data_IF_813595619916
#
_entry.id   IF_813595619916
#
_cell.length_a   1.000
_cell.length_b   1.000
_cell.length_c   1.000
_cell.angle_alpha   90.00
_cell.angle_beta   90.00
_cell.angle_gamma   90.00
#
_symmetry.space_group_name_H-M   'P 1'
#
loop_
_entity.id
_entity.type
_entity.pdbx_description
1 polymer ?
#
# COMPACT_ATOMS: atom_id res chain seq x y z
N UNK A 1 -6.74 101.17 -2.82
CA UNK A 1 -5.15 100.65 -2.84
C UNK A 1 -4.97 99.71 -1.31
N UNK A 2 -4.87 98.59 -1.74
CA UNK A 2 -4.90 97.52 -2.00
C UNK A 2 -3.71 97.08 -1.93
N UNK A 3 -3.27 96.26 -0.79
CA UNK A 3 -1.77 95.20 -0.89
C UNK A 3 -2.22 93.87 -1.71
N UNK A 4 -1.12 93.87 -2.65
CA UNK A 4 -1.15 92.31 -2.60
C UNK A 4 0.17 91.77 -2.18
N UNK A 5 -0.60 90.30 -1.91
CA UNK A 5 0.66 89.40 -1.45
C UNK A 5 1.98 88.74 -2.55
N UNK A 6 2.77 88.61 -1.32
CA UNK A 6 4.27 87.72 -2.38
C UNK A 6 3.27 86.40 -3.03
N UNK A 7 4.54 86.50 -4.05
CA UNK A 7 3.78 84.47 -5.16
C UNK A 7 4.63 83.58 -4.36
N UNK A 8 4.70 82.97 -4.21
CA UNK A 8 5.46 81.16 -3.70
C UNK A 8 5.76 80.46 -5.18
N UNK A 9 6.94 80.85 -5.66
CA UNK A 9 7.70 80.03 -6.41
C UNK A 9 8.79 79.39 -6.15
N UNK A 10 8.92 78.59 -5.09
CA UNK A 10 10.12 77.66 -4.92
C UNK A 10 9.89 76.11 -4.03
N UNK A 11 9.43 75.49 -5.54
CA UNK A 11 9.52 73.98 -5.17
C UNK A 11 9.36 73.22 -7.24
N UNK A 12 9.83 73.17 -7.74
CA UNK A 12 9.83 72.89 -9.01
C UNK A 12 10.95 72.34 -9.24
N UNK A 13 11.61 71.20 -8.67
CA UNK A 13 12.53 69.99 -9.18
C UNK A 13 12.15 68.67 -7.69
N UNK A 14 11.23 68.19 -7.22
CA UNK A 14 10.99 66.85 -6.78
C UNK A 14 10.18 66.09 -6.88
N UNK A 15 9.97 66.11 -8.65
CA UNK A 15 9.04 64.92 -8.77
C UNK A 15 9.43 64.75 -10.34
N UNK A 16 10.27 63.77 -10.29
CA UNK A 16 10.60 63.15 -11.44
C UNK A 16 11.30 62.01 -11.37
N UNK A 17 11.52 61.12 -10.04
CA UNK A 17 12.35 59.97 -9.39
C UNK A 17 11.24 59.11 -8.93
N UNK A 18 9.78 59.45 -8.97
CA UNK A 18 9.04 58.29 -8.15
C UNK A 18 7.90 57.61 -9.15
N UNK A 19 8.44 57.44 -10.10
CA UNK A 19 7.24 56.16 -11.08
C UNK A 19 8.28 55.76 -12.12
N UNK A 20 8.85 54.63 -11.63
CA UNK A 20 9.70 53.69 -12.14
C UNK A 20 9.86 52.57 -11.39
N UNK A 21 8.98 52.43 -10.18
CA UNK A 21 8.69 50.82 -9.59
C UNK A 21 7.42 50.41 -10.81
N UNK A 22 8.15 49.95 -11.79
CA UNK A 22 7.02 49.03 -12.61
C UNK A 22 7.02 48.08 -12.03
N UNK A 23 5.34 48.07 -11.61
CA UNK A 23 4.66 46.49 -10.97
C UNK A 23 5.22 46.13 -12.08
N UNK A 24 5.82 45.43 -11.94
CA UNK A 24 5.87 44.04 -12.50
C UNK A 24 4.53 43.09 -12.48
N UNK A 25 3.86 42.16 -12.95
CA UNK A 25 2.81 41.17 -12.85
C UNK A 25 3.32 40.47 -11.77
N UNK A 26 2.82 40.38 -10.42
CA UNK A 26 3.02 39.52 -9.33
C UNK A 26 2.33 38.46 -10.20
N UNK A 27 2.68 37.10 -10.53
CA UNK A 27 2.24 36.12 -10.99
C UNK A 27 1.63 35.40 -9.66
N UNK A 28 0.61 35.07 -9.90
CA UNK A 28 0.16 34.04 -8.66
C UNK A 28 1.00 33.02 -8.63
N UNK A 29 1.47 33.20 -7.29
CA UNK A 29 2.01 31.81 -7.06
C UNK A 29 1.25 30.47 -6.93
N UNK A 30 1.66 29.51 -7.81
CA UNK A 30 0.79 28.29 -7.96
C UNK A 30 1.60 27.15 -7.50
N UNK A 31 1.02 26.05 -6.99
CA UNK A 31 1.30 24.39 -7.15
C UNK A 31 0.78 23.69 -8.05
N UNK A 32 1.54 23.53 -9.61
CA UNK A 32 1.15 23.02 -10.26
C UNK A 32 1.72 21.18 -10.45
N UNK A 33 0.82 20.53 -10.38
CA UNK A 33 0.46 19.25 -10.95
C UNK A 33 -0.18 18.54 -12.12
N UNK A 34 1.04 17.51 -12.59
CA UNK A 34 1.20 17.22 -13.56
C UNK A 34 0.64 15.60 -13.43
N UNK A 35 0.34 14.94 -14.20
CA UNK A 35 -0.82 14.89 -15.45
C UNK A 35 -1.75 15.99 -15.20
N UNK A 36 -2.29 15.74 -13.89
CA UNK A 36 -3.91 16.52 -13.46
C UNK A 36 -4.06 16.78 -12.01
N UNK A 37 -4.93 17.25 -11.22
CA UNK A 37 -5.04 17.06 -10.06
C UNK A 37 -6.12 16.49 -9.61
N UNK A 38 -5.96 15.11 -10.48
CA UNK A 38 -7.39 13.86 -10.20
C UNK A 38 -6.46 13.28 -11.38
N UNK A 39 -6.41 11.64 -10.00
CA UNK A 39 -5.48 10.47 -10.64
C UNK A 39 -5.57 9.34 -9.93
N UNK A 40 -5.32 8.26 -10.61
CA UNK A 40 -5.44 7.24 -9.94
C UNK A 40 -4.36 6.62 -8.84
N UNK A 41 -4.92 6.47 -7.84
CA UNK A 41 -3.78 6.50 -6.70
C UNK A 41 -2.50 5.02 -7.13
N UNK A 42 -0.94 5.53 -7.02
CA UNK A 42 -0.46 5.08 -7.65
C UNK A 42 0.19 5.21 -8.90
N UNK A 43 -0.57 6.50 -9.77
CA UNK A 43 0.09 6.85 -10.65
C UNK A 43 0.87 7.85 -10.67
N UNK A 44 2.22 8.16 -11.42
CA UNK A 44 3.79 8.63 -11.10
C UNK A 44 2.95 10.25 -11.30
N UNK A 45 3.39 10.97 -10.62
CA UNK A 45 2.92 12.64 -11.06
C UNK A 45 4.61 13.12 -10.18
N UNK A 46 4.09 14.76 -11.29
CA UNK A 46 4.88 15.79 -11.18
C UNK A 46 4.34 16.67 -10.22
N UNK A 47 4.82 17.51 -9.19
CA UNK A 47 4.43 18.46 -7.77
C UNK A 47 5.84 19.50 -7.38
N UNK A 48 5.21 20.40 -8.68
CA UNK A 48 5.93 22.14 -8.63
C UNK A 48 5.71 23.39 -7.98
N UNK A 49 6.05 23.85 -7.50
CA UNK A 49 5.34 25.22 -6.68
C UNK A 49 6.56 26.16 -7.83
N UNK A 50 5.95 27.52 -8.16
CA UNK A 50 6.24 28.53 -8.78
C UNK A 50 6.23 30.03 -8.60
N UNK A 51 6.76 31.04 -8.76
CA UNK A 51 6.46 32.28 -8.66
C UNK A 51 6.36 32.57 -7.01
N UNK A 52 7.47 31.93 -6.05
CA UNK A 52 7.28 32.19 -5.02
C UNK A 52 8.59 33.51 -4.73
N UNK A 53 8.64 33.52 -3.19
CA UNK A 53 10.05 34.21 -2.80
C UNK A 53 11.06 33.93 -2.80
N UNK A 54 12.09 34.22 -3.54
CA UNK A 54 13.30 33.46 -4.44
C UNK A 54 14.30 33.26 -2.77
N UNK A 55 14.91 32.32 -3.04
CA UNK A 55 15.78 31.91 -1.88
C UNK A 55 15.36 31.60 -0.47
N UNK A 56 13.43 31.59 -0.10
CA UNK A 56 13.38 32.12 0.62
C UNK A 56 12.82 30.70 1.24
N UNK A 57 12.15 30.24 2.34
CA UNK A 57 12.49 29.05 2.63
C UNK A 57 10.85 28.84 2.92
N UNK A 58 10.13 27.96 2.36
CA UNK A 58 8.54 27.34 1.52
C UNK A 58 8.35 26.35 2.42
N UNK A 59 7.52 26.59 4.07
CA UNK A 59 6.60 25.30 4.74
C UNK A 59 5.76 25.00 3.34
N UNK A 60 5.37 23.63 3.19
CA UNK A 60 4.55 22.86 2.37
C UNK A 60 3.80 21.76 3.75
N UNK A 61 2.61 22.09 3.68
CA UNK A 61 1.94 21.12 4.20
C UNK A 61 1.30 20.59 3.73
N UNK A 62 0.58 18.88 3.17
CA UNK A 62 0.19 18.08 3.18
C UNK A 62 -0.42 17.21 4.42
N UNK A 63 -1.85 17.51 3.99
CA UNK A 63 -3.66 17.05 4.87
C UNK A 63 -3.98 15.91 3.88
N UNK A 64 -4.42 14.89 4.29
CA UNK A 64 -6.19 14.41 4.26
C UNK A 64 -6.99 13.28 5.53
N UNK A 65 -7.85 13.27 4.90
CA UNK A 65 -8.47 12.45 5.60
C UNK A 65 -7.94 10.19 5.32
N UNK A 66 -7.91 9.70 6.07
CA UNK A 66 -7.08 8.66 5.46
C UNK A 66 -7.46 7.72 6.58
N UNK A 67 -8.05 6.27 5.75
CA UNK A 67 -8.62 4.83 6.81
C UNK A 67 -7.04 4.42 6.81
N UNK A 68 -6.56 4.32 8.02
CA UNK A 68 -5.72 3.61 8.51
C UNK A 68 -5.96 2.29 9.54
N UNK A 69 -4.91 1.65 9.90
CA UNK A 69 -5.34 -0.04 10.22
C UNK A 69 -5.92 0.11 11.95
N UNK A 70 -5.50 1.75 12.47
CA UNK A 70 -6.21 1.80 13.94
C UNK A 70 -7.44 2.77 13.68
N UNK A 71 -8.34 2.53 13.28
CA UNK A 71 -9.13 3.69 12.39
C UNK A 71 -9.08 4.73 11.64
N UNK A 72 -9.89 5.69 10.89
CA UNK A 72 -9.77 6.47 10.20
C UNK A 72 -9.35 7.96 10.72
N UNK A 73 -8.68 8.87 10.56
CA UNK A 73 -8.68 10.22 11.13
C UNK A 73 -7.92 11.21 9.92
N UNK A 74 -7.78 12.10 10.61
CA UNK A 74 -6.66 13.54 9.94
C UNK A 74 -5.39 13.07 9.77
N UNK A 75 -4.78 13.00 8.85
CA UNK A 75 -3.56 12.53 9.06
C UNK A 75 -2.33 14.27 7.85
N UNK A 76 -0.97 13.82 8.71
CA UNK A 76 -0.32 15.36 7.30
C UNK A 76 0.88 15.52 7.98
N UNK A 77 1.48 15.80 6.72
CA UNK A 77 2.74 15.98 6.86
C UNK A 77 3.26 17.02 6.60
N UNK A 78 4.61 17.55 7.09
CA UNK A 78 5.06 19.33 6.35
C UNK A 78 6.43 18.82 6.04
N UNK A 79 6.70 19.82 5.35
CA UNK A 79 8.21 20.28 4.77
C UNK A 79 8.69 20.93 4.62
N UNK A 80 9.72 21.82 4.79
CA UNK A 80 10.00 23.10 4.47
C UNK A 80 11.57 22.94 3.50
N UNK A 81 11.15 23.94 2.51
CA UNK A 81 12.39 23.86 1.44
C UNK A 81 12.37 25.50 1.11
N UNK A 82 13.48 25.30 0.25
CA UNK A 82 14.18 26.56 -0.21
C UNK A 82 14.03 27.03 -1.81
N UNK A 83 13.29 27.92 -1.82
CA UNK A 83 13.04 28.48 -3.81
C UNK A 83 14.24 28.26 -4.15
N UNK A 84 14.47 28.14 -5.66
CA UNK A 84 15.72 28.43 -6.02
C UNK A 84 15.11 30.07 -6.71
N UNK A 85 16.91 30.55 -6.70
CA UNK A 85 16.35 31.89 -7.41
C UNK A 85 15.64 32.30 -8.21
N UNK A 86 14.81 31.73 -9.15
CA UNK A 86 13.68 31.85 -9.59
C UNK A 86 12.17 31.67 -8.95
N UNK A 87 12.08 31.12 -8.24
CA UNK A 87 10.90 31.07 -7.11
C UNK A 87 10.70 29.72 -7.50
N UNK A 88 11.11 28.82 -7.49
CA UNK A 88 10.74 27.75 -7.89
C UNK A 88 11.26 26.15 -6.65
N UNK A 89 10.62 25.77 -6.41
CA UNK A 89 10.47 24.28 -5.77
C UNK A 89 9.91 22.97 -6.57
N UNK A 90 10.67 21.92 -6.86
CA UNK A 90 10.57 21.20 -7.45
C UNK A 90 10.69 19.38 -6.36
N UNK A 91 9.49 18.89 -5.81
CA UNK A 91 9.97 18.15 -4.85
C UNK A 91 10.14 16.69 -5.66
N UNK A 92 10.57 16.27 -6.65
CA UNK A 92 10.96 15.23 -7.61
C UNK A 92 12.85 15.30 -7.45
N UNK A 93 13.00 16.64 -7.38
CA UNK A 93 14.62 17.32 -7.48
C UNK A 93 14.95 17.78 -6.28
N UNK A 94 14.25 18.14 -5.60
CA UNK A 94 14.71 18.74 -4.38
C UNK A 94 14.80 18.32 -3.34
N UNK A 95 15.64 18.28 -2.17
CA UNK A 95 15.10 17.47 -0.41
C UNK A 95 14.39 18.89 -0.24
N UNK A 96 13.72 18.40 1.09
CA UNK A 96 13.53 19.58 1.71
C UNK A 96 14.70 19.82 3.12
N UNK A 97 14.95 21.06 3.51
CA UNK A 97 15.50 21.57 4.45
C UNK A 97 15.24 20.84 5.76
N UNK A 98 14.22 20.76 6.22
CA UNK A 98 13.64 20.10 7.25
C UNK A 98 12.30 19.22 7.12
N UNK A 99 11.98 18.82 7.99
CA UNK A 99 10.40 18.20 8.32
C UNK A 99 9.61 16.20 8.44
N UNK A 100 9.07 15.89 7.57
CA UNK A 100 8.22 14.78 8.05
C UNK A 100 9.70 13.61 7.33
N UNK A 101 9.81 14.43 6.28
CA UNK A 101 10.94 13.14 5.84
C UNK A 101 12.33 13.38 5.08
N UNK A 102 13.16 13.37 4.70
CA UNK A 102 14.43 13.35 4.05
C UNK A 102 14.58 13.08 2.66
N UNK A 103 15.65 13.61 1.38
CA UNK A 103 16.29 13.24 0.71
C UNK A 103 15.33 13.77 -0.69
N UNK A 104 15.12 13.82 -1.77
CA UNK A 104 13.87 14.47 -2.92
C UNK A 104 13.37 12.99 -3.34
N UNK A 105 11.93 13.26 -3.00
CA UNK A 105 11.10 12.50 -3.31
C UNK A 105 9.64 12.80 -3.52
N UNK A 106 8.75 13.09 -4.94
CA UNK A 106 7.83 13.82 -4.81
C UNK A 106 6.67 13.30 -4.03
N UNK A 107 6.79 12.02 -3.26
CA UNK A 107 6.06 11.42 -2.54
C UNK A 107 5.93 11.41 -1.56
N UNK A 108 6.88 12.08 -0.92
CA UNK A 108 7.70 12.41 0.87
C UNK A 108 6.49 13.14 1.35
N UNK A 109 5.82 13.88 1.19
CA UNK A 109 4.88 14.72 1.77
C UNK A 109 3.24 13.68 2.03
N UNK A 110 3.51 12.45 1.16
CA UNK A 110 2.23 11.65 1.30
C UNK A 110 2.42 10.52 1.93
N UNK A 111 3.73 9.52 1.66
CA UNK A 111 4.06 8.87 2.48
C UNK A 111 4.83 8.61 4.15
N UNK A 112 4.76 10.07 4.35
CA UNK A 112 5.62 10.59 5.47
C UNK A 112 4.14 11.04 6.65
N UNK A 113 3.24 11.27 5.75
CA UNK A 113 1.78 11.27 6.78
C UNK A 113 1.67 10.62 8.03
N UNK A 114 1.55 11.51 9.23
CA UNK A 114 1.16 10.68 10.57
C UNK A 114 -0.20 10.98 10.89
N UNK A 115 -0.77 10.13 11.85
CA UNK A 115 -2.25 10.57 12.39
C UNK A 115 -1.68 12.31 13.40
N UNK A 116 -2.73 12.87 13.32
CA UNK A 116 -2.55 14.09 13.80
C UNK A 116 -4.04 14.42 14.86
N UNK A 117 -4.12 14.60 15.82
CA UNK A 117 -5.68 14.92 16.72
C UNK A 117 -6.34 16.26 16.01
N UNK A 118 -7.82 16.12 15.14
CA UNK A 118 -8.36 16.84 14.87
C UNK A 118 -8.23 18.26 15.32
N UNK A 119 -7.61 19.21 14.96
CA UNK A 119 -7.30 20.61 15.35
C UNK A 119 -8.69 21.39 14.67
N UNK A 120 -8.65 22.52 15.85
CA UNK A 120 -9.53 23.70 15.30
C UNK A 120 -9.39 24.27 13.52
N UNK A 121 -8.03 24.12 13.66
CA UNK A 121 -7.85 24.50 12.43
C UNK A 121 -7.59 23.68 10.93
N UNK A 122 -7.89 22.44 10.90
CA UNK A 122 -8.47 21.40 10.28
C UNK A 122 -9.80 21.81 10.01
N UNK A 123 -10.03 22.14 8.48
CA UNK A 123 -11.56 21.86 8.02
C UNK A 123 -12.08 20.83 8.40
N UNK A 124 -13.51 20.85 8.88
CA UNK A 124 -14.38 19.52 9.32
C UNK A 124 -14.49 18.75 7.98
N UNK A 125 -13.46 17.59 7.85
CA UNK A 125 -13.67 16.73 6.10
C UNK A 125 -14.77 16.63 6.07
N UNK A 126 -15.69 16.43 4.80
CA UNK A 126 -16.43 16.01 4.37
C UNK A 126 -16.18 14.38 3.83
N UNK A 127 -16.84 13.34 4.36
CA UNK A 127 -16.24 11.71 4.40
C UNK A 127 -16.48 11.66 2.32
N UNK A 128 -17.14 12.05 1.84
CA UNK A 128 -17.36 12.13 0.37
C UNK A 128 -15.99 12.85 -0.12
N UNK A 129 -15.07 13.54 0.31
CA UNK A 129 -13.50 13.81 0.24
C UNK A 129 -12.60 12.94 -0.01
N UNK A 130 -13.30 11.13 0.64
CA UNK A 130 -12.06 10.21 0.76
C UNK A 130 -11.24 9.81 -0.12
N UNK A 131 -10.17 10.66 -0.59
CA UNK A 131 -9.28 10.48 -1.26
C UNK A 131 -8.50 11.91 -1.67
N UNK A 132 -9.05 12.58 -1.10
CA UNK A 132 -8.31 14.23 -1.34
C UNK A 132 -7.24 14.42 -0.65
N UNK A 133 -5.98 15.28 -1.09
CA UNK A 133 -5.10 15.60 -0.77
C UNK A 133 -5.29 17.22 -0.55
N UNK A 134 -4.80 17.68 0.24
CA UNK A 134 -5.13 19.15 0.40
C UNK A 134 -3.40 19.82 0.35
N UNK A 135 -3.12 20.12 -0.45
CA UNK A 135 -1.49 20.69 -0.04
C UNK A 135 -1.16 22.64 -0.12
N UNK A 136 -0.96 23.01 1.07
CA UNK A 136 -0.86 24.49 1.26
C UNK A 136 0.94 24.70 1.36
N UNK A 137 0.99 26.28 0.67
CA UNK A 137 2.86 26.63 0.95
C UNK A 137 2.62 27.87 1.20
N UNK A 138 3.16 28.24 2.42
CA UNK A 138 3.53 29.38 3.28
C UNK A 138 5.09 29.97 3.54
N UNK A 139 4.86 31.33 3.63
CA UNK A 139 6.44 31.91 3.84
C UNK A 139 6.16 32.73 5.07
N UNK A 140 6.57 31.93 6.13
CA UNK A 140 6.57 32.04 7.67
C UNK A 140 4.82 31.46 7.51
N UNK A 141 4.17 32.39 8.40
CA UNK A 141 2.58 32.43 8.38
C UNK A 141 1.97 32.75 7.00
N UNK A 142 2.05 32.93 6.48
CA UNK A 142 1.86 34.04 5.14
C UNK A 142 1.35 32.54 4.46
N UNK A 143 0.16 32.33 4.12
CA UNK A 143 -0.37 31.25 3.09
C UNK A 143 -0.31 31.60 1.42
N UNK A 144 0.68 31.30 1.12
CA UNK A 144 1.02 31.56 -0.65
C UNK A 144 -0.04 31.24 -1.37
N UNK A 145 -0.25 30.23 -1.42
CA UNK A 145 -1.34 29.30 -2.19
C UNK A 145 -1.33 27.81 -1.96
N UNK A 146 -2.62 27.10 -2.53
CA UNK A 146 -3.16 26.09 -2.00
C UNK A 146 -3.80 25.23 -3.38
N UNK A 147 -3.75 23.84 -3.07
CA UNK A 147 -4.04 22.96 -3.96
C UNK A 147 -4.77 21.76 -3.68
N UNK A 148 -5.76 21.34 -3.90
CA UNK A 148 -6.10 19.68 -3.96
C UNK A 148 -6.15 18.97 -5.02
N UNK A 149 -5.43 17.85 -4.77
CA UNK A 149 -5.08 17.00 -5.48
C UNK A 149 -6.44 15.66 -4.93
N UNK A 150 -7.21 14.97 -6.40
CA UNK A 150 -7.76 13.66 -5.37
C UNK A 150 -6.99 12.24 -6.14
N UNK A 151 -6.80 11.90 -5.42
CA UNK A 151 -6.11 10.23 -5.68
C UNK A 151 -7.01 9.37 -5.76
N UNK A 152 -7.49 8.84 -6.50
CA UNK A 152 -8.70 7.81 -6.71
C UNK A 152 -8.28 6.09 -6.60
N UNK A 153 -8.78 5.92 -5.45
CA UNK A 153 -8.62 4.85 -5.58
C UNK A 153 -9.02 3.47 -6.02
N UNK A 154 -10.08 3.94 -7.61
CA UNK A 154 -11.21 3.29 -8.20
C UNK A 154 -11.22 4.24 -9.37
N UNK A 155 -10.79 3.94 -10.56
CA UNK A 155 -10.99 4.48 -12.44
C UNK A 155 -12.91 4.47 -11.67
N UNK A 156 -13.14 5.63 -12.12
CA UNK A 156 -14.86 6.04 -12.32
C UNK A 156 -15.46 4.68 -13.11
N UNK A 157 -14.94 4.19 -14.00
CA UNK A 157 -15.49 2.99 -15.40
C UNK A 157 -15.25 2.00 -14.62
N UNK A 158 -14.67 1.36 -13.94
CA UNK A 158 -14.73 0.02 -12.84
C UNK A 158 -16.11 0.05 -11.96
N UNK A 159 -16.40 -1.12 -12.77
CA UNK A 159 -17.79 -1.60 -12.25
C UNK A 159 -17.29 -2.75 -11.14
N UNK A 160 -17.83 -2.39 -9.67
CA UNK A 160 -17.64 -3.18 -8.58
C UNK A 160 -18.90 -4.32 -8.32
N UNK A 161 -19.19 -5.19 -8.02
CA UNK A 161 -19.96 -6.24 -7.47
C UNK A 161 -19.93 -7.27 -6.75
N UNK A 162 -20.46 -7.75 -5.63
CA UNK A 162 -20.36 -8.74 -4.87
C UNK A 162 -20.93 -10.16 -5.54
N UNK A 163 -19.85 -11.20 -5.39
CA UNK A 163 -20.41 -12.48 -5.59
C UNK A 163 -20.97 -13.43 -4.61
N UNK A 164 -22.27 -13.52 -5.00
CA UNK A 164 -22.96 -14.29 -4.28
C UNK A 164 -22.68 -15.72 -3.72
N UNK A 165 -21.68 -16.39 -4.67
CA UNK A 165 -21.42 -17.99 -4.48
C UNK A 165 -20.03 -17.70 -3.34
N UNK A 166 -19.44 -16.21 -3.12
CA UNK A 166 -18.19 -16.24 -2.31
C UNK A 166 -18.33 -15.39 -1.51
N UNK A 167 -18.63 -15.85 0.34
CA UNK A 167 -19.06 -14.90 1.38
C UNK A 167 -17.87 -13.23 0.77
N UNK A 168 -18.01 -11.88 0.80
CA UNK A 168 -17.30 -10.52 1.14
C UNK A 168 -16.62 -10.74 -0.37
N UNK A 169 -16.87 -11.63 -1.20
CA UNK A 169 -15.96 -11.71 -2.29
C UNK A 169 -16.71 -10.37 -3.23
N UNK A 170 -15.80 -9.29 -4.00
CA UNK A 170 -16.28 -8.85 -5.36
C UNK A 170 -15.12 -8.73 -6.22
N UNK A 171 -16.04 -8.85 -7.35
CA UNK A 171 -15.91 -8.57 -8.43
C UNK A 171 -15.53 -7.60 -9.33
N UNK A 172 -14.32 -6.84 -9.36
CA UNK A 172 -14.08 -5.93 -10.45
C UNK A 172 -14.12 -6.03 -11.63
N UNK A 173 -14.38 -4.80 -12.67
CA UNK A 173 -14.04 -5.22 -13.92
C UNK A 173 -14.49 -3.68 -14.69
N UNK A 174 -13.30 -3.33 -15.53
CA UNK A 174 -13.41 -2.07 -16.36
C UNK A 174 -14.63 -2.17 -17.33
N UNK A 175 -14.97 -1.21 -17.83
CA UNK A 175 -15.85 -1.28 -19.64
C UNK A 175 -15.60 -2.17 -20.46
N UNK A 176 -16.49 -2.90 -21.20
CA UNK A 176 -16.48 -3.62 -22.53
C UNK A 176 -16.06 -5.38 -22.43
N UNK A 177 -16.95 -5.92 -23.14
CA UNK A 177 -16.88 -7.15 -23.20
C UNK A 177 -15.83 -8.34 -24.04
N UNK A 178 -14.71 -7.73 -24.18
CA UNK A 178 -13.12 -8.26 -24.86
C UNK A 178 -12.64 -8.71 -23.30
N UNK A 179 -12.07 -9.97 -24.06
CA UNK A 179 -11.82 -11.33 -22.95
C UNK A 179 -10.15 -10.22 -22.50
N UNK A 180 -10.16 -10.17 -21.32
CA UNK A 180 -9.18 -9.62 -20.51
C UNK A 180 -8.23 -10.86 -19.66
N UNK A 181 -7.08 -11.20 -19.30
CA UNK A 181 -6.44 -11.81 -18.31
C UNK A 181 -7.48 -11.29 -16.89
N UNK A 182 -7.63 -12.63 -16.51
CA UNK A 182 -8.42 -12.06 -14.93
C UNK A 182 -7.24 -12.05 -13.48
N UNK A 183 -7.25 -11.79 -12.26
CA UNK A 183 -6.61 -12.09 -11.28
C UNK A 183 -7.69 -12.35 -10.20
N UNK A 184 -7.12 -13.77 -9.72
CA UNK A 184 -7.53 -13.33 -8.02
C UNK A 184 -6.83 -13.21 -6.96
N UNK A 185 -7.37 -12.34 -5.94
CA UNK A 185 -7.23 -11.40 -5.27
C UNK A 185 -7.39 -12.14 -3.55
N UNK A 186 -6.28 -12.20 -2.79
CA UNK A 186 -6.28 -13.26 -1.49
C UNK A 186 -5.10 -11.92 -0.50
N UNK A 187 -5.86 -11.41 0.13
CA UNK A 187 -5.51 -11.28 1.22
C UNK A 187 -4.63 -11.81 2.39
N UNK A 188 -3.65 -11.52 3.57
CA UNK A 188 -3.14 -12.36 4.08
C UNK A 188 -4.59 -12.24 5.67
N UNK A 189 -3.22 -12.56 6.75
CA UNK A 189 -3.92 -12.52 7.64
C UNK A 189 -4.74 -11.48 8.57
N UNK A 190 -5.13 -10.59 7.94
CA UNK A 190 -6.24 -9.50 8.48
C UNK A 190 -7.73 -9.74 7.99
N UNK A 191 -7.69 -10.99 7.06
CA UNK A 191 -8.91 -11.47 7.05
C UNK A 191 -10.02 -10.70 6.51
N UNK A 192 -11.19 -11.25 5.94
CA UNK A 192 -12.35 -10.12 6.16
C UNK A 192 -12.61 -9.99 4.95
N UNK A 193 -13.15 -9.00 3.97
CA UNK A 193 -12.91 -8.25 2.47
C UNK A 193 -12.15 -7.06 2.55
N UNK A 194 -11.48 -6.84 3.18
CA UNK A 194 -10.51 -5.60 2.85
C UNK A 194 -9.66 -6.01 1.74
N UNK A 195 -8.92 -6.79 1.45
CA UNK A 195 -8.36 -6.74 0.25
C UNK A 195 -9.13 -7.18 -1.01
N UNK A 196 -10.64 -7.33 -0.83
CA UNK A 196 -11.69 -7.55 -2.27
C UNK A 196 -11.78 -5.94 -2.36
N UNK A 197 -11.80 -5.00 -1.01
CA UNK A 197 -12.65 -4.04 -1.63
C UNK A 197 -11.28 -2.77 -1.48
N UNK A 198 -10.12 -3.04 -1.84
CA UNK A 198 -8.88 -2.20 -1.88
C UNK A 198 -8.69 -2.69 -2.90
N UNK A 199 -8.46 -4.14 -2.80
CA UNK A 199 -6.94 -4.56 -3.75
C UNK A 199 -7.73 -4.76 -5.50
N UNK A 200 -8.68 -5.25 -5.30
CA UNK A 200 -9.37 -5.83 -6.52
C UNK A 200 -9.89 -4.45 -7.61
N UNK A 201 -10.94 -3.57 -7.02
CA UNK A 201 -11.06 -2.31 -7.90
C UNK A 201 -9.24 -1.88 -8.35
N UNK A 202 -8.30 -1.41 -7.36
CA UNK A 202 -7.63 -0.80 -7.99
C UNK A 202 -6.78 -1.63 -9.27
N UNK A 203 -6.70 -2.85 -9.26
CA UNK A 203 -6.11 -4.13 -10.38
C UNK A 203 -6.85 -3.91 -11.31
N UNK A 204 -8.23 -3.78 -11.07
CA UNK A 204 -9.41 -3.82 -12.41
C UNK A 204 -9.52 -2.36 -13.12
N UNK A 205 -8.76 -1.20 -12.55
CA UNK A 205 -8.35 0.27 -12.43
C UNK A 205 -7.42 -0.18 -13.59
N UNK A 206 -6.85 -0.75 -13.86
CA UNK A 206 -5.60 -1.40 -14.53
C UNK A 206 -5.72 -2.20 -15.71
N UNK A 207 -6.72 -2.27 -16.60
CA UNK A 207 -7.50 -3.12 -16.98
C UNK A 207 -7.88 -4.27 -16.93
N UNK A 208 -7.57 -5.24 -16.12
CA UNK A 208 -7.82 -6.63 -15.30
C UNK A 208 -9.64 -6.78 -15.46
N UNK A 209 -9.90 -7.70 -15.47
CA UNK A 209 -10.99 -8.89 -14.51
C UNK A 209 -10.07 -9.21 -13.65
N UNK A 210 -11.12 -8.90 -12.23
CA UNK A 210 -10.05 -9.06 -10.74
C UNK A 210 -11.63 -9.79 -9.91
N UNK A 211 -10.85 -10.80 -9.44
CA UNK A 211 -11.91 -11.31 -8.24
C UNK A 211 -11.07 -11.02 -7.11
N UNK A 212 -11.86 -10.57 -6.00
CA UNK A 212 -11.36 -10.25 -4.24
C UNK A 212 -11.64 -11.75 -3.81
N UNK A 213 -11.10 -12.59 -3.56
CA UNK A 213 -11.77 -13.42 -3.15
C UNK A 213 -11.13 -13.54 -1.01
N UNK A 214 -12.19 -13.51 -0.54
CA UNK A 214 -11.54 -13.48 1.23
C UNK A 214 -12.00 -15.25 1.19
N UNK A 215 -11.20 -15.77 1.95
CA UNK A 215 -11.36 -16.93 2.40
C UNK A 215 -11.06 -17.47 4.03
N UNK A 216 -10.72 -16.11 4.66
CA UNK A 216 -10.29 -16.10 6.49
C UNK A 216 -11.30 -15.12 6.44
N UNK A 217 -11.96 -15.31 8.26
CA UNK A 217 -12.71 -13.87 8.34
C UNK A 217 -12.38 -14.14 10.07
N UNK A 218 -11.72 -13.27 10.87
CA UNK A 218 -10.98 -13.45 12.07
C UNK A 218 -11.98 -12.58 13.35
N UNK A 219 -12.51 -13.14 14.02
CA UNK A 219 -12.94 -12.00 15.09
C UNK A 219 -11.94 -10.62 15.51
N UNK A 220 -12.26 -9.59 15.80
CA UNK A 220 -11.55 -8.84 15.92
C UNK A 220 -12.04 -8.56 17.60
N UNK A 221 -11.10 -7.35 17.78
CA UNK A 221 -11.15 -7.54 19.32
C UNK A 221 -11.62 -5.09 19.26
N UNK A 222 -12.98 -5.20 19.94
CA UNK A 222 -12.67 -3.92 20.21
C UNK A 222 -13.20 -2.80 21.83
N UNK A 223 -13.27 -1.99 21.96
CA UNK A 223 -13.61 -1.37 23.07
C UNK A 223 -14.65 -2.56 24.13
N UNK A 224 -15.65 -2.73 23.37
CA UNK A 224 -16.88 -3.59 24.19
C UNK A 224 -16.53 -5.00 24.07
N UNK A 225 -14.92 -5.36 23.65
CA UNK A 225 -14.90 -6.71 23.17
C UNK A 225 -15.10 -6.83 22.19
N UNK A 226 -14.40 -9.12 22.10
CA UNK A 226 -14.60 -9.12 20.97
C UNK A 226 -16.18 -9.03 20.19
N UNK A 227 -15.67 -8.66 18.88
CA UNK A 227 -16.50 -8.51 17.85
C UNK A 227 -16.62 -9.76 16.90
N UNK A 228 -17.51 -10.84 16.50
CA UNK A 228 -17.85 -11.59 15.11
C UNK A 228 -16.90 -10.94 13.91
N UNK A 229 -16.25 -12.04 13.29
CA UNK A 229 -16.25 -11.70 12.06
C UNK A 229 -16.57 -11.13 11.21
N UNK A 230 -16.08 -10.76 10.26
CA UNK A 230 -16.86 -9.63 9.40
C UNK A 230 -17.92 -10.59 8.48
N UNK A 231 -17.62 -11.76 8.18
CA UNK A 231 -17.77 -12.75 6.65
C UNK A 231 -18.46 -14.03 7.79
N UNK A 232 -18.73 -14.27 8.46
CA UNK A 232 -19.14 -15.73 10.03
C UNK A 232 -19.20 -16.93 8.68
N UNK A 233 -19.89 -16.76 7.68
CA UNK A 233 -19.52 -17.91 6.75
C UNK A 233 -18.56 -18.35 6.39
N UNK A 234 -17.17 -17.75 6.63
CA UNK A 234 -15.56 -17.87 6.51
C UNK A 234 -15.24 -18.46 7.70
N UNK A 235 -13.90 -19.52 7.67
CA UNK A 235 -12.85 -19.69 8.51
C UNK A 235 -12.94 -19.09 9.71
N UNK A 236 -12.80 -19.16 11.55
CA UNK A 236 -12.30 -17.79 11.88
C UNK A 236 -11.23 -18.13 12.56
N UNK A 237 -10.92 -19.05 12.00
CA UNK A 237 -9.24 -19.52 12.65
C UNK A 237 -8.72 -19.66 11.27
N UNK A 238 -7.06 -19.86 10.58
CA UNK A 238 -5.84 -20.43 9.76
C UNK A 238 -5.96 -22.04 10.34
N UNK A 239 -7.79 -22.71 9.99
CA UNK A 239 -7.15 -24.28 10.25
C UNK A 239 -7.99 -25.07 8.95
N UNK A 240 -7.30 -25.87 8.28
CA UNK A 240 -7.20 -26.45 7.63
C UNK A 240 -7.73 -25.95 6.43
N UNK A 241 -7.62 -24.72 6.18
CA UNK A 241 -8.59 -23.84 4.95
C UNK A 241 -8.22 -24.72 3.75
N UNK A 242 -9.16 -24.68 2.79
CA UNK A 242 -9.13 -25.84 1.53
C UNK A 242 -8.48 -25.25 0.70
N UNK A 243 -7.04 -25.49 -0.20
CA UNK A 243 -7.01 -24.60 -1.29
C UNK A 243 -7.75 -24.88 -2.55
N UNK A 244 -8.64 -25.55 -2.60
CA UNK A 244 -9.39 -26.53 -3.70
C UNK A 244 -10.47 -24.95 -3.65
N UNK A 245 -10.47 -24.27 -2.86
CA UNK A 245 -11.36 -22.61 -3.32
C UNK A 245 -10.70 -21.96 -4.16
N UNK A 246 -9.45 -21.87 -4.91
CA UNK A 246 -9.18 -21.36 -5.92
C UNK A 246 -9.34 -22.26 -7.43
N UNK A 247 -10.20 -23.94 -7.21
CA UNK A 247 -10.04 -23.97 -8.18
C UNK A 247 -11.12 -23.68 -8.82
N UNK A 248 -12.67 -23.20 -7.03
CA UNK A 248 -14.26 -22.95 -7.38
C UNK A 248 -13.93 -21.48 -8.39
N UNK A 249 -12.83 -20.92 -7.48
CA UNK A 249 -13.14 -19.22 -7.71
C UNK A 249 -12.37 -18.92 -9.31
N UNK A 250 -11.64 -20.29 -10.45
CA UNK A 250 -11.53 -20.31 -11.13
C UNK A 250 -12.52 -20.30 -12.15
N UNK A 251 -13.49 -21.42 -11.75
CA UNK A 251 -14.75 -22.20 -12.64
C UNK A 251 -15.63 -21.15 -12.25
N UNK A 252 -15.84 -20.37 -11.58
CA UNK A 252 -16.89 -19.01 -11.40
C UNK A 252 -16.51 -17.94 -12.50
N UNK A 253 -15.07 -17.92 -12.83
CA UNK A 253 -14.52 -16.67 -13.91
C UNK A 253 -14.25 -17.37 -14.77
N UNK A 254 -14.26 -18.61 -15.22
CA UNK A 254 -14.62 -18.73 -16.54
C UNK A 254 -15.68 -18.96 -17.10
N UNK A 255 -17.25 -18.57 -15.90
CA UNK A 255 -18.67 -18.23 -16.96
C UNK A 255 -18.51 -16.63 -17.30
N UNK A 256 -17.15 -15.86 -16.99
CA UNK A 256 -17.81 -13.93 -17.22
C UNK A 256 -17.57 -14.05 -18.28
N UNK A 257 -17.96 -13.38 -19.14
CA UNK A 257 -17.86 -12.80 -20.45
C UNK A 257 -16.53 -12.25 -21.15
N UNK A 258 -16.26 -11.16 -19.73
CA UNK A 258 -15.21 -10.58 -20.03
C UNK A 258 -13.66 -11.17 -20.06
N UNK A 259 -13.56 -12.83 -19.05
CA UNK A 259 -12.67 -13.08 -18.50
C UNK A 259 -12.11 -14.50 -19.44
N UNK A 260 -11.02 -14.50 -19.92
CA UNK A 260 -10.04 -15.59 -20.55
C UNK A 260 -9.51 -16.61 -19.53
N UNK A 261 -9.89 -17.53 -19.27
CA UNK A 261 -10.00 -18.36 -18.63
C UNK A 261 -8.73 -18.87 -18.14
N UNK A 262 -8.08 -19.19 -19.60
CA UNK A 262 -6.60 -19.48 -19.70
C UNK A 262 -5.36 -18.38 -19.64
N UNK A 263 -5.60 -17.21 -18.83
CA UNK A 263 -5.19 -15.93 -18.32
C UNK A 263 -5.18 -15.44 -17.54
N UNK A 264 -5.62 -16.32 -16.17
CA UNK A 264 -5.19 -16.22 -14.67
C UNK A 264 -4.30 -16.23 -14.14
N UNK A 265 -4.17 -14.93 -13.33
CA UNK A 265 -2.93 -15.11 -12.10
C UNK A 265 -3.70 -14.70 -10.74
N UNK A 266 -2.73 -15.29 -9.73
CA UNK A 266 -3.15 -15.36 -9.10
C UNK A 266 -2.40 -13.69 -8.07
N UNK A 267 -2.76 -13.20 -7.05
CA UNK A 267 -1.85 -12.06 -6.26
C UNK A 267 -2.25 -12.49 -4.84
N UNK A 268 -1.34 -12.83 -4.35
CA UNK A 268 -1.30 -13.54 -2.93
C UNK A 268 -0.09 -12.07 -1.86
N UNK A 269 -0.96 -12.16 -0.83
CA UNK A 269 -0.19 -11.41 0.41
C UNK A 269 0.26 -12.02 1.57
N UNK A 270 1.25 -11.84 2.35
CA UNK A 270 1.45 -12.90 2.96
C UNK A 270 0.87 -14.11 3.71
N UNK A 271 0.13 -14.45 4.70
CA UNK A 271 -0.70 -15.49 3.89
C UNK A 271 -1.49 -16.17 3.16
N UNK A 272 -2.10 -15.03 2.55
CA UNK A 272 -2.41 -15.54 0.78
C UNK A 272 -1.74 -15.51 0.16
N UNK A 273 -0.20 -15.37 0.22
CA UNK A 273 1.04 -15.75 -1.02
C UNK A 273 1.00 -16.41 -0.24
N UNK A 274 0.88 -17.36 0.81
CA UNK A 274 1.66 -18.41 1.62
C UNK A 274 0.55 -19.40 1.13
N UNK A 275 -0.68 -19.40 0.61
CA UNK A 275 -2.46 -20.27 0.35
C UNK A 275 -1.57 -20.48 -1.44
N UNK A 276 -1.55 -18.88 -1.76
CA UNK A 276 -1.04 -18.95 -3.51
C UNK A 276 -0.48 -19.87 -3.86
N UNK A 277 0.79 -20.19 -3.26
CA UNK A 277 2.29 -20.81 -3.76
C UNK A 277 1.88 -22.23 -3.29
N UNK A 278 1.36 -22.73 -2.43
CA UNK A 278 0.92 -24.14 -2.02
C UNK A 278 -0.40 -24.54 -2.82
N UNK A 279 -1.39 -23.49 -3.26
CA UNK A 279 -2.30 -23.71 -4.32
C UNK A 279 -1.71 -23.71 -5.91
N UNK A 280 -0.70 -22.93 -6.07
CA UNK A 280 -0.03 -23.53 -7.79
C UNK A 280 1.09 -24.58 -7.63
N UNK A 281 1.26 -25.14 -6.66
CA UNK A 281 1.96 -26.60 -6.85
C UNK A 281 1.27 -27.73 -7.19
N UNK A 282 0.35 -27.23 -6.92
CA UNK A 282 -1.31 -28.69 -7.33
C UNK A 282 -1.85 -28.24 -8.30
N UNK A 283 -1.64 -26.70 -8.79
CA UNK A 283 -2.89 -26.52 -9.85
C UNK A 283 -2.10 -25.58 -10.69
N UNK A 284 -2.18 -26.75 -12.23
CA UNK A 284 -1.79 -26.45 -13.55
C UNK A 284 -2.22 -25.42 -14.24
N UNK A 285 -3.28 -24.76 -13.84
CA UNK A 285 -4.44 -23.35 -14.84
C UNK A 285 -3.80 -22.65 -14.31
N UNK A 286 -2.69 -21.90 -13.00
CA UNK A 286 -2.57 -20.90 -12.77
C UNK A 286 -0.95 -20.76 -13.87
N UNK A 287 -1.74 -19.30 -14.23
CA UNK A 287 -0.75 -18.88 -15.93
C UNK A 287 0.17 -18.02 -14.44
N UNK A 288 -0.30 -17.12 -13.82
CA UNK A 288 1.37 -15.98 -12.95
C UNK A 288 0.61 -16.27 -11.62
N UNK A 289 1.94 -16.06 -10.97
CA UNK A 289 1.75 -15.57 -9.29
C UNK A 289 2.68 -14.13 -9.25
N UNK A 290 2.06 -13.94 -8.31
CA UNK A 290 2.47 -12.62 -7.35
C UNK A 290 2.40 -12.85 -6.06
N UNK A 291 3.83 -13.16 -5.44
CA UNK A 291 3.63 -13.70 -4.05
C UNK A 291 4.40 -12.39 -3.18
N UNK A 292 3.59 -11.43 -2.82
CA UNK A 292 3.91 -10.60 -1.64
C UNK A 292 4.32 -11.22 -0.35
N UNK A 293 5.33 -10.55 0.30
CA UNK A 293 6.09 -11.18 1.81
C UNK A 293 5.56 -12.80 1.41
N UNK A 294 6.45 -13.44 0.78
CA UNK A 294 6.09 -15.15 0.74
C UNK A 294 6.57 -15.79 1.77
N UNK A 295 5.90 -17.02 1.52
CA UNK A 295 6.71 -18.53 2.91
C UNK A 295 6.48 -19.33 1.68
N UNK A 296 7.91 -20.06 2.22
CA UNK A 296 8.48 -20.95 1.57
C UNK A 296 7.73 -22.73 2.40
N UNK A 297 7.48 -22.39 3.42
CA UNK A 297 6.74 -23.40 4.21
C UNK A 297 5.38 -23.30 4.28
N UNK A 298 4.52 -24.66 4.76
CA UNK A 298 3.18 -24.11 5.05
C UNK A 298 2.99 -23.89 6.70
N UNK A 299 2.88 -22.80 7.33
CA UNK A 299 3.10 -22.53 9.09
C UNK A 299 1.79 -23.57 9.40
N UNK A 300 2.16 -23.23 10.81
CA UNK A 300 1.09 -24.00 11.87
C UNK A 300 -0.27 -22.94 11.56
N UNK A 301 -1.48 -23.78 11.39
CA UNK A 301 -2.73 -22.88 12.08
C UNK A 301 -2.93 -22.19 13.47
N UNK A 302 -3.69 -21.25 13.43
CA UNK A 302 -4.11 -20.34 14.79
C UNK A 302 -5.02 -19.74 14.30
N UNK A 303 -5.83 -19.46 16.01
CA UNK A 303 -7.26 -18.91 15.95
C UNK A 303 -8.28 -19.37 16.97
N UNK A 304 -9.32 -18.67 17.15
CA UNK A 304 -10.11 -18.55 18.39
C UNK A 304 -10.56 -20.42 18.19
N UNK A 305 -10.96 -20.48 19.29
CA UNK A 305 -11.12 -22.06 19.13
C UNK A 305 -10.34 -23.12 18.99
N UNK A 306 -9.32 -23.46 19.06
CA UNK A 306 -8.28 -24.00 18.70
C UNK A 306 -7.61 -24.26 19.93
N UNK A 307 -7.80 -25.42 20.42
CA UNK A 307 -6.96 -25.93 21.93
C UNK A 307 -5.55 -26.79 21.42
N UNK A 308 -4.71 -27.02 21.84
CA UNK A 308 -3.66 -27.81 21.83
C UNK A 308 -1.92 -27.26 21.27
N UNK A 309 -0.77 -27.94 22.18
CA UNK A 309 0.32 -27.37 21.36
C UNK A 309 0.43 -28.28 19.90
N UNK A 310 0.97 -27.85 19.34
CA UNK A 310 1.63 -28.28 17.74
C UNK A 310 0.24 -29.05 16.67
N UNK A 311 -1.44 -28.62 16.83
CA UNK A 311 -2.24 -29.34 16.31
C UNK A 311 -3.02 -29.40 14.70
N UNK A 312 -2.62 -28.51 14.01
CA UNK A 312 -2.70 -28.16 12.65
C UNK A 312 -2.72 -27.56 11.82
N UNK A 313 -2.86 -27.67 10.96
CA UNK A 313 -2.36 -26.95 9.33
C UNK A 313 -2.70 -25.75 9.56
N UNK A 314 -2.44 -24.44 8.81
CA UNK A 314 -3.10 -23.31 7.98
C UNK A 314 -3.76 -23.98 7.00
N UNK A 315 -3.31 -24.96 6.12
CA UNK A 315 -4.17 -25.35 4.95
C UNK A 315 -4.31 -26.62 4.63
N UNK A 316 -5.26 -27.00 3.95
CA UNK A 316 -5.59 -28.55 3.80
C UNK A 316 -5.48 -28.64 2.16
N UNK A 317 -5.39 -29.77 1.45
CA UNK A 317 -5.82 -30.08 0.50
C UNK A 317 -6.29 -31.85 0.24
N UNK A 318 -7.77 -31.79 -0.55
CA UNK A 318 -8.29 -33.08 -0.89
C UNK A 318 -8.57 -33.37 0.52
N UNK A 319 -9.20 -32.76 1.05
CA UNK A 319 -9.68 -32.92 2.92
C UNK A 319 -8.58 -33.20 3.93
N UNK A 320 -7.32 -33.23 3.20
CA UNK A 320 -6.08 -33.27 4.24
C UNK A 320 -5.46 -32.52 4.52
N UNK A 321 -4.58 -32.23 5.82
CA UNK A 321 -4.01 -30.58 6.42
C UNK A 321 -2.76 -31.08 5.56
N UNK A 322 -2.46 -30.04 5.01
CA UNK A 322 -0.23 -30.51 4.40
C UNK A 322 -0.14 -30.05 6.09
N UNK A 323 1.35 -30.78 5.69
CA UNK A 323 2.41 -30.64 6.78
C UNK A 323 2.82 -29.66 6.60
N UNK A 324 3.04 -28.76 8.44
CA UNK A 324 3.37 -27.89 8.81
C UNK A 324 4.49 -27.72 9.14
N UNK A 325 5.30 -26.29 9.58
CA UNK A 325 6.36 -25.80 10.43
C UNK A 325 5.85 -25.34 11.82
N UNK A 326 5.80 -25.92 12.72
CA UNK A 326 5.35 -25.23 14.17
C UNK A 326 5.89 -24.15 14.62
N UNK A 327 5.10 -22.97 15.36
CA UNK A 327 6.02 -21.80 15.99
C UNK A 327 6.26 -22.39 17.14
N UNK A 328 7.47 -21.78 18.00
CA UNK A 328 8.42 -21.56 19.29
C UNK A 328 8.12 -20.55 20.02
N UNK A 329 7.04 -20.27 20.99
CA UNK A 329 7.53 -19.10 21.74
C UNK A 329 6.32 -18.22 21.79
N UNK A 330 5.12 -18.63 20.89
CA UNK A 330 3.92 -17.37 19.99
C UNK A 330 3.48 -16.79 21.37
N UNK A 331 2.95 -17.83 22.28
CA UNK A 331 1.96 -17.37 23.60
C UNK A 331 3.02 -16.19 24.11
N UNK A 332 4.44 -16.30 24.07
CA UNK A 332 5.03 -15.37 25.11
C UNK A 332 5.25 -14.15 24.07
N UNK A 333 5.47 -13.84 22.85
CA UNK A 333 5.64 -12.82 22.18
C UNK A 333 4.12 -12.39 22.10
N UNK A 334 3.32 -12.89 22.04
CA UNK A 334 1.60 -11.96 21.67
C UNK A 334 1.33 -11.13 22.96
N UNK A 335 1.96 -11.77 24.40
CA UNK A 335 1.44 -11.28 25.32
C UNK A 335 2.03 -9.81 25.56
N UNK A 336 3.17 -9.36 24.59
CA UNK A 336 3.26 -8.13 24.22
C UNK A 336 2.14 -7.30 23.96
N UNK A 337 0.89 -7.50 23.15
CA UNK A 337 -0.17 -7.20 22.80
C UNK A 337 -0.60 -6.11 23.82
N UNK A 338 -0.74 -7.28 25.19
CA UNK A 338 -1.26 -6.65 25.87
C UNK A 338 -0.82 -5.97 26.98
N UNK A 339 0.69 -5.78 27.20
CA UNK A 339 1.56 -4.86 27.64
C UNK A 339 1.84 -3.53 27.21
N UNK A 340 1.82 -3.74 25.62
CA UNK A 340 2.36 -2.45 24.52
C UNK A 340 3.74 -2.52 24.02
N UNK A 341 4.28 -4.03 24.43
CA UNK A 341 5.78 -4.29 24.31
C UNK A 341 5.78 -5.04 22.85
N UNK A 342 6.86 -4.12 21.89
CA UNK A 342 7.26 -4.53 20.67
C UNK A 342 6.73 -6.19 20.38
N UNK A 343 5.93 -6.83 19.11
CA UNK A 343 5.48 -7.45 19.25
C UNK A 343 5.98 -8.02 18.02
N UNK A 344 7.13 -9.15 17.59
CA UNK A 344 7.80 -9.06 16.65
C UNK A 344 7.62 -10.98 16.17
N UNK A 345 6.53 -11.25 15.58
CA UNK A 345 6.26 -12.70 14.80
C UNK A 345 7.42 -13.39 14.05
N UNK A 346 7.91 -13.06 13.60
CA UNK A 346 9.28 -13.68 13.09
C UNK A 346 10.09 -14.11 13.91
N UNK A 347 10.50 -13.73 15.54
CA UNK A 347 10.78 -14.76 16.27
C UNK A 347 10.41 -16.00 16.48
N UNK A 348 8.68 -16.18 17.02
CA UNK A 348 8.61 -17.69 17.44
C UNK A 348 8.86 -18.69 16.04
N UNK A 349 8.38 -17.94 14.91
CA UNK A 349 8.74 -18.42 13.90
C UNK A 349 9.94 -18.97 13.46
N UNK A 350 10.71 -18.11 13.34
CA UNK A 350 12.48 -18.44 13.07
C UNK A 350 12.81 -19.71 14.39
N UNK A 351 12.12 -18.98 15.70
CA UNK A 351 12.67 -20.10 16.86
C UNK A 351 11.93 -21.73 16.94
N UNK A 352 10.69 -21.67 16.12
CA UNK A 352 10.19 -22.98 15.32
C UNK A 352 10.81 -23.72 14.39
N UNK A 353 11.07 -23.00 13.74
CA UNK A 353 12.15 -23.05 12.67
C UNK A 353 13.33 -24.32 13.12
N UNK A 354 14.17 -23.39 13.73
CA UNK A 354 15.42 -23.99 14.97
C UNK A 354 14.91 -25.31 15.53
N UNK A 355 14.11 -25.37 16.29
CA UNK A 355 13.55 -26.60 17.77
C UNK A 355 13.15 -27.35 16.59
N UNK A 356 12.65 -27.29 15.78
CA UNK A 356 11.65 -28.62 14.66
C UNK A 356 12.36 -28.22 13.35
N UNK A 357 13.67 -28.55 12.91
CA UNK A 357 14.69 -28.78 11.79
C UNK A 357 13.84 -30.21 10.57
N UNK A 358 13.68 -30.98 11.50
CA UNK A 358 12.95 -32.30 11.01
C UNK A 358 11.89 -32.09 9.98
N UNK A 359 10.88 -31.17 10.76
CA UNK A 359 9.74 -30.85 10.05
C UNK A 359 9.92 -30.11 8.81
N UNK A 360 10.51 -29.34 8.27
CA UNK A 360 10.96 -28.47 7.46
C UNK A 360 11.09 -29.11 5.95
N UNK A 361 11.11 -30.20 5.79
CA UNK A 361 11.63 -31.10 4.82
C UNK A 361 9.62 -31.61 3.75
N UNK A 362 9.34 -31.59 5.01
CA UNK A 362 7.59 -32.27 4.85
C UNK A 362 6.97 -30.94 4.90
N UNK A 363 6.95 -29.60 5.57
CA UNK A 363 6.18 -28.68 5.62
C UNK A 363 7.04 -27.81 4.14
N UNK A 364 7.54 -27.97 3.68
CA UNK A 364 7.89 -26.99 2.63
C UNK A 364 7.43 -27.01 0.90
N UNK A 365 6.63 -25.99 0.78
CA UNK A 365 6.05 -25.68 -0.73
C UNK A 365 6.88 -26.03 -1.65
N UNK A 366 6.07 -27.14 -2.67
CA UNK A 366 6.91 -27.58 -3.31
C UNK A 366 7.07 -26.64 -4.99
N UNK A 367 7.32 -25.44 -4.59
CA UNK A 367 6.86 -23.99 -5.50
C UNK A 367 7.81 -24.62 -7.14
N UNK A 368 9.01 -25.81 -6.60
CA UNK A 368 9.29 -26.21 -8.36
C UNK A 368 8.64 -26.45 -8.81
N UNK A 369 7.57 -27.63 -8.53
CA UNK A 369 6.12 -27.64 -9.36
C UNK A 369 5.60 -27.14 -9.84
N UNK A 370 5.61 -25.61 -9.58
CA UNK A 370 4.60 -24.62 -10.50
C UNK A 370 5.26 -24.25 -12.00
N UNK A 371 4.68 -24.32 -13.04
CA UNK A 371 5.03 -24.18 -14.37
C UNK A 371 4.84 -22.16 -14.60
N UNK A 372 4.28 -21.87 -13.75
CA UNK A 372 3.97 -20.63 -14.27
C UNK A 372 4.96 -19.46 -13.87
N UNK A 373 4.49 -18.50 -14.34
CA UNK A 373 5.40 -17.33 -13.91
C UNK A 373 5.17 -16.76 -12.74
N UNK A 374 6.19 -16.57 -11.77
CA UNK A 374 6.39 -16.28 -10.73
C UNK A 374 6.73 -14.85 -10.40
N UNK A 375 6.59 -13.74 -10.08
CA UNK A 375 6.84 -12.76 -9.68
C UNK A 375 7.15 -12.87 -7.66
N UNK A 376 8.06 -12.49 -7.13
CA UNK A 376 7.92 -12.64 -5.40
C UNK A 376 8.54 -10.89 -4.94
N UNK A 377 7.70 -10.33 -3.80
CA UNK A 377 8.35 -9.10 -3.18
C UNK A 377 8.31 -9.02 -1.80
N UNK A 378 9.86 -9.35 -1.52
CA UNK A 378 10.34 -9.41 -0.57
C UNK A 378 10.95 -8.11 0.58
N UNK A 379 10.90 -7.95 2.05
CA UNK A 379 11.88 -6.81 2.65
C UNK A 379 12.76 -7.95 3.57
N UNK A 380 14.31 -7.57 3.52
CA UNK A 380 15.22 -7.86 4.51
C UNK A 380 14.89 -8.09 6.03
N UNK A 381 14.04 -6.72 6.40
CA UNK A 381 13.70 -6.52 7.65
C UNK A 381 12.15 -6.94 8.28
N UNK A 382 11.81 -7.65 7.55
CA UNK A 382 10.15 -8.31 7.30
C UNK A 382 10.10 -8.81 9.05
N UNK A 383 9.86 -8.07 9.75
CA UNK A 383 9.35 -8.74 11.32
C UNK A 383 8.44 -9.71 12.14
N UNK A 384 7.53 -9.66 10.38
CA UNK A 384 6.26 -10.84 10.93
C UNK A 384 6.64 -12.37 10.39
N UNK A 385 7.90 -12.34 9.47
CA UNK A 385 8.77 -13.75 9.53
C UNK A 385 9.50 -13.24 8.38
N UNK A 386 10.56 -14.01 7.70
CA UNK A 386 11.90 -14.03 7.29
C UNK A 386 11.62 -14.23 5.65
N UNK A 387 10.90 -12.89 5.00
CA UNK A 387 10.18 -12.85 3.68
C UNK A 387 11.25 -13.22 2.46
N UNK A 388 12.64 -12.30 3.15
CA UNK A 388 13.45 -12.42 1.83
C UNK A 388 14.48 -13.68 1.87
N UNK A 389 14.79 -14.37 3.21
CA UNK A 389 15.16 -15.76 2.89
C UNK A 389 14.40 -16.75 2.13
N UNK A 390 13.36 -16.44 2.49
CA UNK A 390 12.09 -17.86 2.27
C UNK A 390 11.79 -17.11 0.27
N UNK A 391 11.99 -16.23 0.08
CA UNK A 391 12.12 -15.92 -0.83
C UNK A 391 12.56 -16.36 -1.82
N UNK A 392 14.28 -15.99 -1.21
CA UNK A 392 15.61 -16.85 -1.90
C UNK A 392 15.59 -18.26 -2.03
N UNK A 393 14.93 -19.52 -1.13
CA UNK A 393 14.70 -20.62 -0.86
C UNK A 393 13.94 -20.81 -1.85
N UNK A 394 12.47 -20.40 -2.21
CA UNK A 394 11.77 -20.14 -3.42
C UNK A 394 12.66 -20.24 -4.99
N UNK A 395 13.09 -19.35 -5.24
CA UNK A 395 13.90 -18.97 -6.24
C UNK A 395 15.23 -19.99 -6.50
N UNK A 396 15.90 -20.59 -5.36
CA UNK A 396 16.69 -21.21 -6.24
C UNK A 396 16.21 -23.09 -6.17
N UNK A 397 15.12 -23.10 -5.61
CA UNK A 397 14.43 -24.60 -5.49
C UNK A 397 13.89 -24.58 -7.15
N UNK A 398 13.14 -23.25 -7.62
CA UNK A 398 12.72 -23.46 -9.05
C UNK A 398 13.78 -23.31 -9.56
N UNK A 399 14.95 -22.67 -9.65
CA UNK A 399 16.29 -22.23 -10.67
C UNK A 399 17.10 -24.18 -10.76
N UNK A 400 16.74 -24.48 -9.45
CA UNK A 400 16.91 -26.43 -9.70
C UNK A 400 16.52 -26.71 -10.36
N UNK A 401 14.68 -26.32 -11.26
CA UNK A 401 14.39 -26.95 -11.88
C UNK A 401 14.16 -26.58 -13.65
N UNK A 402 15.51 -25.04 -13.18
CA UNK A 402 15.57 -24.65 -14.69
C UNK A 402 14.35 -23.94 -14.96
N UNK A 403 13.69 -23.36 -13.95
CA UNK A 403 12.61 -22.34 -14.00
C UNK A 403 13.50 -20.96 -13.53
N UNK A 404 12.71 -20.13 -14.34
CA UNK A 404 12.54 -18.30 -13.61
C UNK A 404 11.82 -18.19 -13.05
N UNK A 405 12.40 -16.80 -11.93
CA UNK A 405 11.89 -16.40 -11.10
C UNK A 405 11.99 -15.06 -10.90
N UNK A 406 11.01 -14.04 -10.99
CA UNK A 406 11.31 -12.67 -11.03
C UNK A 406 11.33 -12.17 -9.02
N UNK A 407 12.58 -12.18 -8.71
CA UNK A 407 12.64 -12.08 -7.32
C UNK A 407 13.38 -10.70 -7.29
N UNK A 408 11.77 -10.01 -6.66
CA UNK A 408 12.53 -8.48 -5.80
C UNK A 408 12.43 -8.78 -4.39
N UNK A 409 14.26 -8.50 -3.97
CA UNK A 409 14.25 -7.95 -2.34
C UNK A 409 15.05 -7.22 -2.17
N UNK A 410 14.09 -6.42 -1.33
CA UNK A 410 13.82 -4.50 -0.74
C UNK A 410 14.96 -4.61 0.52
N UNK A 411 16.04 -4.59 0.62
CA UNK A 411 16.85 -4.32 1.78
C UNK A 411 16.36 -3.37 2.75
N UNK A 412 16.61 -3.63 3.81
CA UNK A 412 15.66 -2.82 5.24
C UNK A 412 14.59 -2.79 5.12
N UNK A 413 13.81 -3.11 4.25
CA UNK A 413 12.07 -3.22 3.81
C UNK A 413 11.35 -4.23 4.88
N UNK A 414 10.44 -4.00 5.11
CA UNK A 414 9.35 -4.77 6.30
C UNK A 414 8.28 -5.43 5.10
N UNK A 415 7.39 -5.79 6.31
CA UNK A 415 6.44 -6.69 5.50
C UNK A 415 5.36 -6.20 4.96
N UNK A 416 5.18 -4.45 5.20
CA UNK A 416 3.71 -3.82 4.32
C UNK A 416 4.46 -3.72 3.07
N UNK A 417 4.69 -4.61 2.25
CA UNK A 417 4.89 -3.62 0.46
C UNK A 417 3.90 -4.51 -0.68
N UNK A 418 2.60 -4.35 -0.03
CA UNK A 418 1.12 -4.48 -1.30
C UNK A 418 0.72 -3.40 -1.57
N UNK A 419 1.70 -1.81 -1.13
CA UNK A 419 1.12 -0.64 -1.99
C UNK A 419 2.43 -0.19 -2.72
N UNK A 420 1.36 1.03 -3.35
CA UNK A 420 2.14 1.28 -4.30
C UNK A 420 2.79 2.98 -3.97
N UNK A 421 3.45 2.82 -2.50
CA UNK A 421 4.09 4.34 -2.16
C UNK A 421 4.05 5.81 -2.34
N UNK A 422 2.52 5.79 -2.69
CA UNK A 422 1.95 6.95 -2.15
C UNK A 422 1.16 6.52 -0.45
N UNK A 423 1.02 6.10 -0.49
CA UNK A 423 0.15 5.80 1.18
C UNK A 423 0.88 6.02 2.41
N UNK A 424 0.25 6.59 3.12
CA UNK A 424 1.21 6.70 4.48
C UNK A 424 1.65 5.32 5.27
N UNK A 425 3.14 5.17 5.07
CA UNK A 425 3.72 3.90 6.17
C UNK A 425 4.15 3.99 7.29
N UNK A 426 4.24 5.45 7.76
CA UNK A 426 4.58 6.00 9.39
C UNK A 426 3.86 4.43 10.49
N UNK A 427 2.55 4.30 9.96
CA UNK A 427 1.84 3.91 10.96
C UNK A 427 2.33 1.95 10.87
N UNK A 428 3.02 1.54 10.02
CA UNK A 428 3.28 0.39 10.25
C UNK A 428 3.82 -0.23 11.62
N UNK A 429 4.94 0.57 11.90
CA UNK A 429 5.48 0.02 12.98
C UNK A 429 4.64 0.88 14.27
N UNK A 430 3.79 1.32 14.54
CA UNK A 430 3.04 2.26 15.44
C UNK A 430 3.09 1.61 16.54
N UNK A 431 1.55 0.42 16.48
CA UNK A 431 1.49 -0.58 17.22
C UNK A 431 2.54 -1.15 18.09
N UNK A 432 1.92 -2.35 19.01
CA UNK A 432 2.74 -2.97 19.60
C UNK A 432 3.08 -4.15 18.57
N UNK A 433 2.57 -4.21 17.35
CA UNK A 433 2.92 -5.48 16.15
C UNK A 433 4.06 -4.12 15.80
N UNK A 434 5.15 -5.20 14.90
CA UNK A 434 6.40 -4.43 14.54
C UNK A 434 6.28 -5.64 12.87
N UNK A 435 6.15 -4.89 11.89
CA UNK A 435 5.98 -5.47 10.57
C UNK A 435 7.69 -4.96 10.17
N UNK A 436 8.60 -4.24 10.67
CA UNK A 436 9.51 -3.80 10.39
C UNK A 436 10.07 -2.87 9.34
N UNK A 437 11.35 -2.80 9.04
CA UNK A 437 11.63 -1.53 7.83
C UNK A 437 11.46 -0.18 8.45
N UNK A 438 11.44 0.75 7.74
CA UNK A 438 11.26 2.17 8.05
C UNK A 438 10.33 2.77 7.41
N UNK A 439 9.73 3.91 7.47
CA UNK A 439 8.75 4.55 6.56
C UNK A 439 8.97 5.06 4.90
N UNK A 440 10.37 5.44 5.29
CA UNK A 440 11.02 5.67 3.62
C UNK A 440 11.32 4.55 2.83
N UNK A 441 11.79 3.73 3.21
CA UNK A 441 12.34 2.49 3.01
C UNK A 441 11.16 1.90 2.15
N UNK A 442 10.14 1.52 3.39
CA UNK A 442 8.82 0.88 2.72
C UNK A 442 8.18 1.29 1.39
N UNK A 443 8.18 2.48 1.53
CA UNK A 443 7.58 3.67 0.48
C UNK A 443 8.23 3.11 -0.75
N UNK A 444 9.32 3.11 -0.57
CA UNK A 444 10.31 3.55 -1.60
C UNK A 444 10.46 1.68 -2.69
N UNK A 445 10.37 0.93 -1.51
CA UNK A 445 9.84 -0.40 -1.81
C UNK A 445 8.42 -0.84 -2.59
N UNK A 446 7.62 -0.35 -2.25
CA UNK A 446 6.25 -0.17 -2.57
C UNK A 446 6.11 0.65 -4.31
N UNK A 447 7.16 1.61 -4.55
CA UNK A 447 6.18 2.54 -5.16
C UNK A 447 8.03 2.11 -6.36
N UNK A 448 8.86 0.95 -6.12
CA UNK A 448 9.37 0.19 -7.48
C UNK A 448 8.90 -0.77 -7.60
N UNK A 449 7.97 -1.71 -6.63
CA UNK A 449 7.81 -3.07 -6.80
C UNK A 449 6.40 -2.92 -7.60
N UNK A 450 5.57 -1.88 -7.55
CA UNK A 450 4.30 -1.51 -7.68
C UNK A 450 4.08 -1.65 -9.31
N UNK A 451 4.99 -0.81 -10.23
CA UNK A 451 5.12 -0.44 -11.74
C UNK A 451 5.41 -2.57 -12.11
N UNK A 452 6.76 -2.95 -11.21
CA UNK A 452 7.12 -3.90 -11.92
C UNK A 452 6.24 -5.10 -11.79
N UNK A 453 5.50 -5.07 -10.99
CA UNK A 453 4.06 -6.31 -10.43
C UNK A 453 2.99 -5.69 -11.73
N UNK A 454 2.75 -4.38 -12.25
CA UNK A 454 1.54 -3.94 -13.48
C UNK A 454 2.15 -4.48 -14.45
N UNK A 455 3.62 -4.51 -14.44
CA UNK A 455 4.41 -4.77 -15.61
C UNK A 455 4.49 -6.33 -15.86
N UNK A 456 4.71 -7.02 -14.73
CA UNK A 456 4.90 -8.63 -14.64
C UNK A 456 3.48 -8.97 -15.14
N UNK A 457 2.31 -8.56 -14.62
CA UNK A 457 0.96 -9.06 -14.84
C UNK A 457 0.01 -8.85 -16.52
N UNK A 458 1.18 -7.49 -16.86
CA UNK A 458 0.79 -7.49 -18.35
C UNK A 458 1.40 -8.24 -19.78
N UNK A 459 3.03 -8.86 -19.28
CA UNK A 459 3.70 -10.01 -19.89
C UNK A 459 2.94 -11.27 -19.61
N UNK A 460 2.28 -11.17 -19.05
CA UNK A 460 1.98 -13.09 -18.22
C UNK A 460 0.63 -13.15 -18.34
N UNK A 461 -0.35 -12.54 -18.68
CA UNK A 461 -2.08 -12.44 -19.16
C UNK A 461 -2.43 -11.28 -19.64
N UNK A 462 -1.54 -10.19 -19.48
CA UNK A 462 -2.62 -9.41 -20.99
C UNK A 462 -3.75 -8.52 -19.88
N UNK A 463 -4.07 -7.31 -20.51
CA UNK A 463 -4.64 -6.52 -19.72
C UNK A 463 -6.34 -6.85 -21.34
#
# INVERSE_FOLDING_TARGET
MLLPRPPLLAQACALACALAWASLPTQAQEIHISPAAEVLEGTPLQLRLSELPANSAIRIVSSRLARGMAGGGPQQAEAIFRSDAQGRVDLATQAPESGSYQGADVRGLFWSMQSVKASAALPPLDPEQAGEVWLQAYAGEQLLTEKKLRLRPVAPEVQVRLVEEFAGARYAVGPGTHKRGAIIVLGGSEGGSIAARSSAPLLASQGYAVLGLPYYSPPSWGPEGMKPGELPSLPPAFSNIELSRLQQARDWLAKQPEVDASRIAVYGVSKGAEFALAAASRMDWIKALVAVVPSDVIWEGWGLGQTGPDQFSSFAWEGKPLPWQPYQGMAEESAGFATGKPVHLRRPMAQGRAAHPERLAAARIPVENFRGALLMVSGSDDQMWDSAAMARNIEASRKAKGLSTVNLVYEGAGHGLSGHGWSPTTGYNAGPMKLGGSPAVDAAAQADAWPRTLQFLQQQIGR
#
